data_IF_526858870222
#
_entry.id   IF_526858870222
#
_cell.length_a   1.000
_cell.length_b   1.000
_cell.length_c   1.000
_cell.angle_alpha   90.00
_cell.angle_beta   90.00
_cell.angle_gamma   90.00
#
_symmetry.space_group_name_H-M   'P 1'
#
loop_
_entity.id
_entity.type
_entity.pdbx_description
1 polymer ?
#
# COMPACT_ATOMS: atom_id res chain seq x y z
N UNK A 1 -0.35 4.57 16.82
CA UNK A 1 0.68 3.29 16.41
C UNK A 1 -0.40 2.17 15.78
N UNK A 2 -0.51 2.14 14.66
CA UNK A 2 -1.71 1.09 13.95
C UNK A 2 -0.94 -0.26 14.48
N UNK A 3 -2.30 -0.93 14.62
CA UNK A 3 -1.93 -2.02 15.48
C UNK A 3 -2.47 -3.29 14.19
N UNK A 4 -1.85 -4.20 14.08
CA UNK A 4 -1.65 -5.34 12.86
C UNK A 4 -2.39 -6.53 13.62
N UNK A 5 -3.22 -7.20 13.55
CA UNK A 5 -3.73 -8.71 13.92
C UNK A 5 -3.31 -9.97 12.68
N UNK A 6 -2.33 -10.49 13.05
CA UNK A 6 -1.34 -10.99 11.88
C UNK A 6 -1.77 -12.04 10.73
N UNK A 7 -2.73 -12.43 10.84
CA UNK A 7 -3.22 -13.25 9.19
C UNK A 7 -3.97 -12.39 8.53
N UNK A 8 -5.27 -11.34 9.39
CA UNK A 8 -6.00 -10.48 8.33
C UNK A 8 -4.92 -9.47 8.25
N UNK A 9 -3.65 -8.91 8.54
CA UNK A 9 -2.60 -8.04 8.66
C UNK A 9 -2.21 -8.36 6.75
N UNK A 10 -1.19 -9.03 7.12
CA UNK A 10 -0.34 -9.69 5.64
C UNK A 10 -1.33 -9.08 4.36
N UNK A 11 -1.89 -9.37 4.05
CA UNK A 11 -2.93 -9.08 3.08
C UNK A 11 -3.42 -7.61 3.00
N UNK A 12 -4.01 -6.95 4.55
CA UNK A 12 -4.16 -5.42 4.37
C UNK A 12 -3.22 -4.31 4.53
N UNK A 13 -1.52 -4.82 4.78
CA UNK A 13 -0.69 -4.47 4.83
C UNK A 13 0.16 -4.00 3.27
N UNK A 14 0.00 -5.64 2.56
CA UNK A 14 0.61 -5.72 1.19
C UNK A 14 -0.33 -4.66 0.33
N UNK A 15 -1.83 -4.75 0.72
CA UNK A 15 -2.39 -3.28 -0.04
C UNK A 15 -2.35 -2.19 0.30
N UNK A 16 -2.08 -1.60 1.12
CA UNK A 16 -1.49 -0.43 1.83
C UNK A 16 -0.12 0.03 1.24
N UNK A 17 1.06 -0.97 1.49
CA UNK A 17 2.33 -0.90 0.44
C UNK A 17 2.12 -0.40 -0.78
N UNK A 18 1.44 -1.29 -1.64
CA UNK A 18 1.40 -1.59 -3.16
C UNK A 18 0.48 -0.31 -3.56
N UNK A 19 -0.56 0.17 -2.66
CA UNK A 19 -1.21 1.32 -2.80
C UNK A 19 -0.30 2.75 -2.51
N UNK A 20 0.91 3.01 -1.37
CA UNK A 20 0.96 3.40 -1.30
C UNK A 20 2.64 3.84 -2.63
N UNK A 21 3.03 2.76 -3.03
CA UNK A 21 3.54 2.82 -4.08
C UNK A 21 3.41 3.07 -5.42
N UNK A 22 1.63 3.79 -5.50
CA UNK A 22 1.36 4.11 -6.32
C UNK A 22 -0.09 3.34 -7.41
N UNK A 23 -0.11 1.82 -7.00
CA UNK A 23 -0.46 0.76 -8.12
C UNK A 23 -1.79 1.66 -7.90
N UNK A 24 -2.59 1.15 -9.39
CA UNK A 24 -4.46 1.35 -9.27
C UNK A 24 -4.39 0.05 -8.39
N UNK A 25 -6.14 0.27 -8.33
CA UNK A 25 -6.49 -0.94 -7.09
C UNK A 25 -6.85 -2.12 -8.24
N UNK A 26 -6.58 -1.84 -9.55
CA UNK A 26 -6.92 -3.29 -10.16
C UNK A 26 -5.36 -4.03 -10.16
N UNK A 27 -3.87 -2.95 -10.46
CA UNK A 27 -3.00 -3.87 -10.57
C UNK A 27 -2.74 -4.13 -8.41
N UNK A 28 -2.96 -3.27 -7.70
CA UNK A 28 -2.77 -4.07 -6.51
C UNK A 28 -3.58 -5.37 -6.28
N UNK A 29 -4.68 -5.70 -6.29
CA UNK A 29 -5.67 -6.53 -7.19
C UNK A 29 -5.12 -7.97 -7.60
N UNK A 30 -4.06 -7.74 -8.53
CA UNK A 30 -3.43 -8.60 -9.85
C UNK A 30 -2.35 -9.19 -8.80
N UNK A 31 -2.00 -8.28 -7.78
CA UNK A 31 -0.58 -8.39 -7.24
C UNK A 31 -0.85 -9.27 -5.69
N UNK A 32 -2.19 -8.90 -5.36
CA UNK A 32 -2.37 -9.71 -3.80
C UNK A 32 -3.11 -10.80 -3.90
N UNK A 33 -3.81 -11.01 -5.21
CA UNK A 33 -4.51 -12.07 -5.11
C UNK A 33 -6.02 -11.58 -5.41
N UNK A 34 -6.89 -10.25 -4.95
CA UNK A 34 -7.78 -9.84 -4.13
C UNK A 34 -8.62 -9.45 -5.45
N UNK A 35 -9.97 -9.60 -5.81
CA UNK A 35 -10.91 -8.67 -6.08
C UNK A 35 -11.18 -7.08 -6.46
N UNK A 36 -11.25 -6.16 -7.14
CA UNK A 36 -11.24 -4.98 -6.84
C UNK A 36 -11.95 -4.42 -5.99
N UNK A 37 -13.31 -4.88 -5.60
CA UNK A 37 -14.29 -4.71 -4.69
C UNK A 37 -13.26 -5.00 -3.14
N UNK A 38 -13.12 -6.23 -2.78
CA UNK A 38 -11.96 -6.22 -1.67
C UNK A 38 -10.98 -5.07 -1.17
N UNK A 39 -10.37 -5.21 -2.79
CA UNK A 39 -9.05 -3.64 -2.47
C UNK A 39 -9.54 -2.18 -1.85
N UNK A 40 -10.73 -2.31 -2.96
CA UNK A 40 -11.07 -0.77 -3.06
C UNK A 40 -11.85 -0.78 -1.14
N UNK A 41 -12.48 -2.09 -0.60
CA UNK A 41 -13.11 -1.74 0.19
C UNK A 41 -12.02 -1.67 2.07
N UNK A 42 -10.67 -2.18 1.48
CA UNK A 42 -9.47 -2.56 2.65
C UNK A 42 -8.81 -0.70 2.55
N UNK A 43 -8.67 -0.33 1.42
CA UNK A 43 -8.04 0.99 0.67
C UNK A 43 -9.15 2.04 1.39
N UNK A 44 -10.58 2.14 1.48
CA UNK A 44 -11.20 2.68 2.32
C UNK A 44 -11.60 2.82 3.35
N UNK A 45 -11.06 1.61 4.50
CA UNK A 45 -10.85 1.96 5.83
C UNK A 45 -9.57 2.58 5.89
N UNK A 46 -8.56 2.75 5.41
CA UNK A 46 -7.06 2.68 5.69
C UNK A 46 -6.82 4.23 6.00
N UNK A 47 -5.57 4.48 6.50
CA UNK A 47 -5.82 5.97 6.58
C UNK A 47 -5.12 6.51 5.13
N UNK A 48 -4.78 5.65 4.17
CA UNK A 48 -3.81 6.08 3.32
C UNK A 48 -5.16 6.54 2.29
N UNK A 49 -6.77 6.31 2.39
CA UNK A 49 -7.76 6.24 1.32
C UNK A 49 -7.21 7.41 0.19
N UNK A 50 -7.08 8.51 0.80
CA UNK A 50 -6.66 9.70 0.44
C UNK A 50 -5.18 10.28 -0.75
N UNK A 51 -5.03 8.91 -0.39
CA UNK A 51 -3.53 9.22 -1.64
C UNK A 51 -3.03 10.30 -2.55
N UNK A 52 -3.96 9.88 -3.13
CA UNK A 52 -4.23 11.04 -4.15
C UNK A 52 -4.38 12.80 -3.79
N UNK A 53 -3.96 13.30 -2.65
CA UNK A 53 -4.05 14.78 -1.90
C UNK A 53 -2.56 14.44 -1.23
N UNK A 54 -1.75 13.88 -1.51
CA UNK A 54 -1.21 13.24 -0.86
C UNK A 54 0.72 14.44 -1.57
N UNK A 55 1.30 14.82 -0.79
CA UNK A 55 2.58 14.85 -1.59
C UNK A 55 3.70 14.09 -1.86
N UNK A 56 4.61 13.84 -2.60
CA UNK A 56 4.95 12.55 -3.16
C UNK A 56 6.37 12.83 -1.74
N UNK A 57 6.56 13.59 -0.81
CA UNK A 57 7.48 13.33 0.23
C UNK A 57 6.39 12.40 1.36
N UNK A 58 5.38 12.74 1.52
CA UNK A 58 4.44 12.57 2.45
C UNK A 58 4.05 11.08 2.63
N UNK A 59 3.72 10.67 1.02
CA UNK A 59 3.87 9.50 0.32
C UNK A 59 5.10 8.05 0.72
N UNK A 60 6.02 9.05 0.33
CA UNK A 60 7.51 8.01 0.97
C UNK A 60 7.45 7.85 2.15
N UNK A 61 7.42 9.13 3.16
CA UNK A 61 7.67 8.84 4.54
C UNK A 61 7.06 7.67 5.22
N UNK A 62 5.18 7.60 4.70
CA UNK A 62 4.41 6.86 5.33
C UNK A 62 4.54 5.38 4.58
N UNK A 63 4.94 5.40 3.29
CA UNK A 63 5.71 4.31 2.91
C UNK A 63 7.01 3.66 3.77
N UNK A 64 7.80 4.54 4.30
CA UNK A 64 9.44 3.87 4.91
C UNK A 64 8.28 3.63 6.36
N UNK A 65 7.31 4.38 7.23
CA UNK A 65 7.17 3.74 7.88
C UNK A 65 6.05 2.32 8.12
N UNK A 66 5.70 2.19 6.90
CA UNK A 66 5.43 0.52 6.58
C UNK A 66 6.56 -0.17 6.32
N UNK A 67 7.43 0.09 5.88
CA UNK A 67 8.50 -0.81 5.44
C UNK A 67 9.58 -1.25 7.22
N UNK A 68 9.61 -0.12 7.77
CA UNK A 68 10.15 -0.61 8.94
C UNK A 68 9.34 -1.65 9.84
N UNK A 69 8.36 -1.80 9.59
CA UNK A 69 7.55 -2.63 10.46
C UNK A 69 7.48 -4.46 8.98
N UNK A 70 8.25 -4.32 8.43
CA UNK A 70 7.44 -5.43 7.27
C UNK A 70 7.97 -6.98 8.17
N UNK A 71 9.21 -6.62 8.81
CA UNK A 71 9.82 -7.89 9.08
C UNK A 71 9.47 -8.05 10.74
N UNK A 72 8.32 -9.28 11.30
CA UNK A 72 8.30 -9.40 12.58
C UNK A 72 9.13 -11.00 13.14
N UNK A 73 10.27 -10.64 14.26
CA UNK A 73 10.82 -12.12 14.34
C UNK A 73 11.31 -12.72 12.97
N UNK A 74 11.47 -11.87 12.58
CA UNK A 74 12.96 -11.82 11.66
C UNK A 74 11.91 -12.67 10.00
N UNK A 75 10.68 -12.71 9.98
CA UNK A 75 9.91 -13.07 8.96
C UNK A 75 9.22 -12.33 8.69
N UNK A 76 8.96 -11.87 7.27
CA UNK A 76 8.16 -10.83 6.09
C UNK A 76 7.08 -10.85 6.80
N UNK A 77 5.84 -10.41 6.73
CA UNK A 77 4.81 -10.22 7.63
C UNK A 77 3.58 -10.36 5.91
N UNK A 78 4.21 -10.06 4.96
CA UNK A 78 4.21 -9.98 3.47
C UNK A 78 3.96 -11.57 2.83
N UNK A 79 4.72 -12.35 3.44
CA UNK A 79 5.27 -14.19 2.59
C UNK A 79 6.27 -13.91 1.80
N UNK A 80 6.77 -12.59 1.68
CA UNK A 80 8.13 -12.32 0.35
C UNK A 80 6.83 -11.63 -0.96
N UNK A 81 5.84 -11.30 -0.68
CA UNK A 81 4.84 -10.89 -1.92
C UNK A 81 6.00 -9.86 -2.60
N UNK A 82 6.39 -8.62 -1.88
CA UNK A 82 6.49 -7.33 -1.66
C UNK A 82 8.14 -7.18 -1.84
N UNK A 83 9.08 -8.79 -2.08
CA UNK A 83 10.60 -8.49 -2.41
C UNK A 83 10.84 -8.39 -4.06
N UNK A 84 9.57 -8.58 -4.73
CA UNK A 84 9.33 -8.33 -6.42
C UNK A 84 9.15 -6.66 -6.17
N UNK A 85 8.85 -6.29 -5.97
CA UNK A 85 8.37 -4.63 -5.71
C UNK A 85 9.20 -3.52 -4.81
N UNK A 86 10.32 -4.14 -4.29
CA UNK A 86 11.07 -3.40 -2.88
C UNK A 86 11.89 -2.46 -4.03
N UNK A 87 11.99 -1.27 -3.96
CA UNK A 87 12.30 -0.24 -4.42
C UNK A 87 11.30 0.54 -5.39
N UNK A 88 10.17 0.28 -5.36
CA UNK A 88 9.49 1.17 -6.72
C UNK A 88 8.90 2.34 -5.81
N UNK A 89 9.29 3.22 -6.17
CA UNK A 89 8.42 4.66 -5.95
C UNK A 89 7.79 5.43 -7.24
N UNK A 90 6.35 4.82 -7.68
CA UNK A 90 5.76 5.31 -8.69
C UNK A 90 5.48 6.33 -8.75
N UNK A 91 5.08 7.73 -9.37
CA UNK A 91 4.86 9.28 -8.96
C UNK A 91 3.74 8.95 -9.37
N UNK A 92 2.75 9.34 -8.89
CA UNK A 92 0.96 9.16 -8.97
C UNK A 92 1.12 10.57 -10.70
N UNK A 93 0.35 9.73 -11.58
CA UNK A 93 0.14 10.20 -12.67
C UNK A 93 -0.83 11.25 -12.56
N UNK A 94 -0.90 12.16 -13.69
CA UNK A 94 -2.28 13.43 -13.40
C UNK A 94 -3.02 13.19 -12.80
N UNK A 95 -3.87 12.26 -13.78
CA UNK A 95 -5.26 11.34 -13.85
C UNK A 95 -5.07 11.22 -11.89
N UNK A 96 -4.22 10.66 -11.51
CA UNK A 96 -4.16 10.21 -9.88
C UNK A 96 -3.91 11.00 -8.42
N UNK A 97 -3.94 12.52 -8.99
CA UNK A 97 -4.00 13.26 -8.16
C UNK A 97 -5.19 13.95 -7.96
N UNK A 98 -5.01 14.58 -7.28
CA UNK A 98 -6.60 15.03 -7.08
C UNK A 98 -6.21 17.14 -6.96
N UNK A 99 -6.52 17.37 -7.86
CA UNK A 99 -6.03 18.98 -8.68
C UNK A 99 -5.62 19.28 -9.98
N UNK A 100 -5.51 18.47 -10.98
CA UNK A 100 -5.12 18.12 -12.01
C UNK A 100 -6.54 18.93 -13.07
N UNK A 101 -7.47 19.94 -12.74
CA UNK A 101 -8.00 20.94 -13.62
C UNK A 101 -7.76 22.46 -13.33
#
# INVERSE_FOLDING_TARGET
>A
MVKIDRHKDATVYVVWVLWLIGMSERAVGLVAGLGKKQVAGIISRSPYRNRSAMSDKERRDKLDELWSVRFEDGKPLDGGILDRVQGKFLELRRAQRKGAR
#
